data_IF_998151481620
#
_entry.id   IF_998151481620
#
_cell.length_a   1.000
_cell.length_b   1.000
_cell.length_c   1.000
_cell.angle_alpha   90.00
_cell.angle_beta   90.00
_cell.angle_gamma   90.00
#
_symmetry.space_group_name_H-M   'P 1'
#
loop_
_entity.id
_entity.type
_entity.pdbx_description
1 polymer ?
#
# COMPACT_ATOMS: atom_id res chain seq x y z
N UNK A 1 9.84 -58.17 16.85
CA UNK A 1 9.23 -57.86 17.75
C UNK A 1 10.31 -57.02 18.09
N UNK A 2 9.07 -55.64 18.71
CA UNK A 2 9.43 -54.15 19.08
C UNK A 2 10.47 -53.45 19.17
N UNK A 3 10.68 -52.44 18.22
CA UNK A 3 9.99 -51.21 18.12
C UNK A 3 10.68 -49.87 17.96
N UNK A 4 10.00 -49.01 17.49
CA UNK A 4 10.39 -47.31 16.99
C UNK A 4 10.64 -46.54 18.41
N UNK A 5 11.56 -46.02 18.19
CA UNK A 5 11.76 -44.94 19.59
C UNK A 5 11.43 -43.48 18.46
N UNK A 6 10.66 -43.40 17.71
CA UNK A 6 10.47 -41.65 17.49
C UNK A 6 9.82 -41.26 18.48
N UNK A 7 10.92 -39.94 18.98
CA UNK A 7 10.53 -38.65 20.18
C UNK A 7 10.76 -37.65 19.78
N UNK A 8 9.86 -37.15 18.76
CA UNK A 8 9.75 -35.71 18.61
C UNK A 8 8.57 -35.08 18.18
N UNK A 9 7.24 -35.56 18.57
CA UNK A 9 5.98 -35.28 18.06
C UNK A 9 4.89 -35.33 19.09
N UNK A 10 5.13 -34.44 20.52
CA UNK A 10 4.52 -33.83 21.31
C UNK A 10 4.51 -32.68 21.40
N UNK A 11 3.94 -31.30 20.79
CA UNK A 11 3.72 -30.29 21.21
C UNK A 11 2.39 -29.71 20.39
N UNK A 12 1.13 -30.27 19.86
CA UNK A 12 0.38 -29.40 18.79
C UNK A 12 -0.96 -29.26 20.05
N UNK A 13 -1.23 -28.22 19.91
CA UNK A 13 -2.61 -27.94 20.52
C UNK A 13 -2.63 -27.51 21.64
N UNK A 14 -2.44 -25.92 21.87
CA UNK A 14 -3.65 -25.11 23.11
C UNK A 14 -3.42 -23.62 22.87
N UNK A 15 -4.52 -23.10 22.03
CA UNK A 15 -4.78 -22.24 22.27
C UNK A 15 -5.23 -21.20 21.16
N UNK A 16 -6.41 -22.11 20.32
CA UNK A 16 -7.28 -21.27 19.20
C UNK A 16 -7.74 -19.85 19.60
N UNK A 17 -7.83 -18.89 19.86
CA UNK A 17 -8.63 -17.99 20.77
C UNK A 17 -8.31 -16.40 19.97
N UNK A 18 -7.86 -16.98 18.11
CA UNK A 18 -7.89 -15.64 17.51
C UNK A 18 -9.33 -14.97 17.34
N UNK A 19 -9.73 -14.02 17.72
CA UNK A 19 -11.09 -13.54 18.40
C UNK A 19 -11.14 -12.42 16.51
N UNK A 20 -11.57 -12.91 16.06
CA UNK A 20 -11.90 -12.31 14.39
C UNK A 20 -12.54 -10.93 14.28
N UNK A 21 -11.68 -9.99 15.16
CA UNK A 21 -12.14 -8.38 15.36
C UNK A 21 -11.49 -7.43 14.92
N UNK A 22 -9.97 -7.85 15.53
CA UNK A 22 -8.92 -6.90 15.81
C UNK A 22 -7.56 -7.23 14.74
N UNK A 23 -8.35 -7.61 13.33
CA UNK A 23 -7.08 -7.62 12.29
C UNK A 23 -7.53 -6.99 10.68
N UNK A 24 -8.63 -5.82 11.32
CA UNK A 24 -9.34 -5.13 9.79
C UNK A 24 -8.66 -3.41 10.11
N UNK A 25 -8.28 -3.45 11.21
CA UNK A 25 -7.72 -1.53 11.08
C UNK A 25 -6.63 -1.36 11.00
N UNK A 26 -5.52 -2.44 11.58
CA UNK A 26 -4.02 -2.35 11.87
C UNK A 26 -3.57 -2.84 10.79
N UNK A 27 -4.37 -3.89 9.70
CA UNK A 27 -3.72 -4.46 8.72
C UNK A 27 -3.91 -3.54 7.57
N UNK A 28 -4.63 -2.93 7.63
CA UNK A 28 -5.28 -1.87 6.44
C UNK A 28 -4.30 -0.47 6.58
N UNK A 29 -4.07 0.09 7.37
CA UNK A 29 -3.23 0.43 8.00
C UNK A 29 -1.61 1.25 8.04
N UNK A 30 -1.02 -0.82 7.84
CA UNK A 30 0.12 -0.81 7.60
C UNK A 30 0.35 -1.28 6.25
N UNK A 31 -0.78 -1.88 5.51
CA UNK A 31 -0.32 -1.97 4.08
C UNK A 31 -0.86 -0.44 3.40
N UNK A 32 -1.59 0.38 4.04
CA UNK A 32 -1.21 1.54 3.71
C UNK A 32 0.25 2.55 3.60
N UNK A 33 0.22 2.30 4.24
CA UNK A 33 1.98 2.62 5.14
C UNK A 33 2.96 1.80 4.15
N UNK A 34 2.81 0.95 4.03
CA UNK A 34 3.68 -0.02 3.08
C UNK A 34 3.44 0.58 1.74
N UNK A 35 2.09 0.59 0.84
CA UNK A 35 1.82 1.44 -0.39
C UNK A 35 2.76 2.94 -0.63
N UNK A 36 2.58 3.58 0.54
CA UNK A 36 2.76 5.18 0.40
C UNK A 36 4.29 4.77 0.49
N UNK A 37 5.04 4.21 1.05
CA UNK A 37 6.54 4.34 1.23
C UNK A 37 6.72 3.50 -0.42
N UNK A 38 6.26 3.03 -0.81
CA UNK A 38 6.61 2.27 -2.33
C UNK A 38 6.42 3.04 -3.75
N UNK A 39 5.36 4.30 -2.99
CA UNK A 39 4.75 4.81 -3.71
C UNK A 39 5.88 6.21 -3.95
N UNK A 40 6.33 6.40 -3.15
CA UNK A 40 7.46 7.42 -2.57
C UNK A 40 8.74 7.30 -3.14
N UNK A 41 9.22 6.08 -2.83
CA UNK A 41 10.41 5.61 -3.10
C UNK A 41 10.59 4.89 -4.75
N UNK A 42 9.37 4.89 -5.22
CA UNK A 42 8.90 4.62 -6.27
C UNK A 42 10.17 5.77 -7.36
N UNK A 43 11.19 5.45 -8.53
CA UNK A 43 11.51 6.07 -9.04
C UNK A 43 10.81 7.00 -10.51
N UNK A 44 9.80 5.72 -10.93
CA UNK A 44 9.00 6.18 -12.06
C UNK A 44 8.20 7.50 -11.01
N UNK A 45 7.36 8.42 -11.94
CA UNK A 45 6.50 9.55 -11.27
C UNK A 45 5.59 8.59 -11.02
N UNK A 46 4.44 8.97 -10.35
CA UNK A 46 3.19 8.75 -10.00
C UNK A 46 2.22 9.51 -9.70
N UNK A 47 1.27 9.78 -10.63
CA UNK A 47 -0.07 10.65 -10.86
C UNK A 47 -1.43 9.69 -10.73
N UNK A 48 -2.45 10.26 -9.74
CA UNK A 48 -3.41 9.53 -9.49
C UNK A 48 -4.69 10.85 -9.79
N UNK A 49 -5.52 10.97 -10.60
CA UNK A 49 -6.87 11.70 -10.50
C UNK A 49 -7.84 11.11 -10.29
N UNK A 50 -8.93 11.80 -9.85
CA UNK A 50 -10.18 11.43 -9.67
C UNK A 50 -11.40 11.56 -10.72
N UNK A 51 -11.71 10.62 -11.49
CA UNK A 51 -12.89 10.42 -12.65
C UNK A 51 -13.95 10.90 -12.52
N UNK A 52 -14.31 10.60 -10.59
CA UNK A 52 -15.26 11.09 -10.35
C UNK A 52 -15.70 12.39 -10.11
N UNK A 53 -14.74 13.72 -10.24
CA UNK A 53 -15.17 14.85 -9.97
C UNK A 53 -14.63 15.72 -11.50
N UNK A 54 -15.67 16.88 -11.63
CA UNK A 54 -15.56 17.10 -13.42
C UNK A 54 -14.22 17.55 -13.48
N UNK A 55 -13.97 17.15 -14.47
CA UNK A 55 -12.59 17.30 -15.04
C UNK A 55 -11.38 16.25 -14.95
N UNK A 56 -11.71 15.79 -14.35
CA UNK A 56 -11.34 14.28 -13.48
C UNK A 56 -9.40 14.71 -13.22
N UNK A 57 -9.68 15.53 -12.22
CA UNK A 57 -8.57 16.43 -11.73
C UNK A 57 -7.53 15.61 -10.96
N UNK A 58 -6.50 15.85 -11.12
CA UNK A 58 -5.43 15.21 -9.99
C UNK A 58 -5.49 15.25 -8.62
N UNK A 59 -5.20 14.34 -7.79
CA UNK A 59 -5.59 14.40 -6.53
C UNK A 59 -3.94 14.02 -5.48
N UNK A 60 -3.33 13.58 -6.44
CA UNK A 60 -1.90 13.14 -5.84
C UNK A 60 -1.30 13.12 -7.07
N UNK A 61 0.36 13.16 -6.59
CA UNK A 61 1.61 12.89 -7.17
C UNK A 61 3.01 12.92 -6.44
N UNK A 62 3.49 11.74 -6.89
CA UNK A 62 5.07 11.66 -5.95
C UNK A 62 5.85 12.84 -6.24
N UNK A 63 6.85 12.70 -5.37
CA UNK A 63 7.67 13.47 -5.62
C UNK A 63 9.05 13.27 -7.33
N UNK A 64 8.95 11.84 -7.51
CA UNK A 64 9.58 11.94 -8.63
C UNK A 64 9.08 12.40 -9.63
N UNK A 65 7.90 12.29 -9.81
CA UNK A 65 7.06 13.16 -10.99
C UNK A 65 7.17 14.86 -10.75
N UNK A 66 7.12 14.77 -9.61
CA UNK A 66 7.62 16.47 -9.55
C UNK A 66 9.50 16.92 -10.21
N UNK A 67 10.53 15.84 -10.05
CA UNK A 67 11.46 15.72 -9.89
C UNK A 67 11.76 15.53 -11.52
N UNK A 68 10.68 14.49 -12.07
CA UNK A 68 10.52 14.34 -13.75
C UNK A 68 10.53 15.47 -14.45
N UNK A 69 9.45 16.42 -14.40
CA UNK A 69 8.57 17.02 -15.01
C UNK A 69 8.48 18.33 -14.41
N UNK A 70 9.16 18.58 -13.17
CA UNK A 70 9.57 19.87 -13.10
C UNK A 70 8.67 20.79 -12.49
N UNK A 71 7.12 20.22 -12.29
CA UNK A 71 5.64 20.60 -11.75
C UNK A 71 5.82 20.49 -10.83
N UNK A 72 5.51 21.19 -9.76
CA UNK A 72 5.46 21.05 -8.30
C UNK A 72 4.16 20.88 -7.70
N UNK A 73 3.71 19.61 -6.97
CA UNK A 73 2.79 19.10 -6.22
C UNK A 73 1.39 20.01 -6.85
N UNK A 74 1.49 21.26 -5.57
CA UNK A 74 0.60 22.51 -5.67
C UNK A 74 0.17 23.23 -7.04
N UNK A 75 1.32 22.84 -7.94
CA UNK A 75 0.65 23.30 -9.48
C UNK A 75 -0.17 22.16 -10.08
N UNK A 76 -0.11 21.17 -9.52
CA UNK A 76 -0.79 19.95 -10.57
C UNK A 76 -2.21 19.35 -9.72
N UNK A 77 -2.06 19.53 -8.56
CA UNK A 77 -3.30 19.13 -7.26
C UNK A 77 -4.55 19.65 -8.09
N UNK A 78 -5.49 19.52 -8.06
CA UNK A 78 -7.01 19.64 -8.60
C UNK A 78 -6.76 20.13 -10.02
N UNK A 79 -6.02 20.23 -11.28
CA UNK A 79 -5.49 20.55 -12.43
C UNK A 79 -5.69 18.92 -13.25
N UNK A 80 -6.40 18.90 -14.28
CA UNK A 80 -6.81 17.67 -15.26
C UNK A 80 -5.06 17.87 -15.87
N UNK A 81 -4.71 16.46 -15.71
CA UNK A 81 -3.18 16.27 -16.27
C UNK A 81 -2.87 16.48 -17.85
N UNK A 82 -3.93 16.38 -18.34
CA UNK A 82 -3.68 16.75 -20.15
C UNK A 82 -2.66 17.83 -20.01
N UNK A 83 -2.34 18.41 -19.31
CA UNK A 83 -1.41 19.76 -19.58
C UNK A 83 0.26 19.38 -19.87
N UNK A 84 -0.14 17.95 -19.82
CA UNK A 84 1.34 17.31 -19.97
C UNK A 84 1.61 16.88 -21.53
N UNK A 85 0.73 16.63 -22.15
CA UNK A 85 0.45 16.64 -23.93
C UNK A 85 1.29 17.57 -24.77
#
# INVERSE_FOLDING_TARGET
>A
MRGFEGDNFRDFREGSGITSGAWERRDVEEMRRLLDRAVAASVNGIVISDPSLPDNPVIYVNSAFERTTGYTRDEVVGKNCRFLQ
#
